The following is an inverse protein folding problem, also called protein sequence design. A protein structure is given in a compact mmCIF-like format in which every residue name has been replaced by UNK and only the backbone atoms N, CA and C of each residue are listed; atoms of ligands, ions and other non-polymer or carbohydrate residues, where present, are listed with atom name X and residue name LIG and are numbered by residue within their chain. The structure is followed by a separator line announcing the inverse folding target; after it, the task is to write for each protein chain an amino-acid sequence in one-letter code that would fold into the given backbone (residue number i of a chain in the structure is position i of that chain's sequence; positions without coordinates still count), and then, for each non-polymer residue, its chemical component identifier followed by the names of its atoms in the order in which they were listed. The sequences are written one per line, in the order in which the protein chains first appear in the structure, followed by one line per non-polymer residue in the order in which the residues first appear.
data_IF_580457379003
#
_entry.id   IF_580457379003
#
_cell.length_a   1.000
_cell.length_b   1.000
_cell.length_c   1.000
_cell.angle_alpha   90.00
_cell.angle_beta   90.00
_cell.angle_gamma   90.00
#
_symmetry.space_group_name_H-M   'P 1'
#
loop_
_entity.id
_entity.type
_entity.pdbx_description
1 polymer ?
2 non-polymer ?
3 water ?
#
# COMPACT_ATOMS: atom_id res chain seq x y z
N UNK A 1 -7.70 -13.87 -1.90
CA UNK A 1 -8.68 -13.31 -0.97
C UNK A 1 -7.99 -12.53 0.15
N UNK A 2 -7.00 -13.14 0.79
CA UNK A 2 -6.20 -12.47 1.80
C UNK A 2 -5.49 -11.27 1.17
N UNK A 3 -4.98 -11.47 -0.04
CA UNK A 3 -4.39 -10.38 -0.81
C UNK A 3 -4.67 -10.55 -2.29
N UNK A 4 -4.53 -9.45 -3.03
CA UNK A 4 -4.66 -9.48 -4.48
C UNK A 4 -3.50 -8.71 -5.11
N UNK A 5 -2.99 -9.23 -6.21
CA UNK A 5 -2.05 -8.47 -7.00
C UNK A 5 -2.84 -7.39 -7.74
N UNK A 6 -2.35 -6.16 -7.68
CA UNK A 6 -3.03 -5.04 -8.32
C UNK A 6 -2.43 -4.79 -9.71
N UNK A 7 -1.10 -4.68 -9.77
CA UNK A 7 -0.40 -4.67 -11.06
C UNK A 7 0.90 -5.46 -10.97
N UNK A 8 1.80 -5.24 -11.91
CA UNK A 8 3.05 -6.02 -11.94
C UNK A 8 4.00 -5.67 -10.79
N UNK A 9 3.74 -4.57 -10.11
CA UNK A 9 4.57 -4.17 -8.97
C UNK A 9 3.87 -4.38 -7.64
N UNK A 10 2.65 -3.85 -7.54
CA UNK A 10 1.97 -3.73 -6.26
C UNK A 10 0.95 -4.83 -5.97
N UNK A 11 0.99 -5.33 -4.74
CA UNK A 11 -0.05 -6.20 -4.22
C UNK A 11 -0.72 -5.53 -3.02
N UNK A 12 -1.99 -5.87 -2.79
CA UNK A 12 -2.78 -5.27 -1.72
C UNK A 12 -3.40 -6.37 -0.86
N UNK A 13 -3.15 -6.33 0.45
CA UNK A 13 -3.66 -7.40 1.29
C UNK A 13 -3.78 -7.11 2.78
N UNK A 14 -4.27 -8.11 3.51
CA UNK A 14 -4.41 -8.04 4.95
C UNK A 14 -3.05 -8.32 5.61
N UNK A 15 -3.04 -8.33 6.94
CA UNK A 15 -1.81 -8.57 7.69
C UNK A 15 -1.03 -9.76 7.12
N UNK A 16 0.25 -9.54 6.80
CA UNK A 16 1.07 -10.67 6.34
C UNK A 16 1.54 -11.49 7.54
N UNK A 17 1.00 -12.70 7.67
CA UNK A 17 1.46 -13.61 8.73
C UNK A 17 2.84 -14.13 8.39
N UNK A 18 3.62 -14.50 9.40
CA UNK A 18 4.99 -14.95 9.19
C UNK A 18 5.08 -16.13 8.22
N UNK A 19 4.07 -16.99 8.23
CA UNK A 19 4.08 -18.18 7.39
C UNK A 19 3.83 -17.85 5.92
N UNK A 20 3.55 -16.58 5.63
CA UNK A 20 3.31 -16.14 4.26
C UNK A 20 4.55 -15.55 3.61
N UNK A 21 5.64 -15.48 4.36
CA UNK A 21 6.86 -14.82 3.90
C UNK A 21 7.42 -15.47 2.63
N UNK A 22 7.55 -16.79 2.63
CA UNK A 22 8.11 -17.49 1.50
C UNK A 22 7.27 -17.28 0.24
N UNK A 23 5.96 -17.38 0.37
CA UNK A 23 5.07 -17.17 -0.76
C UNK A 23 5.22 -15.76 -1.34
N UNK A 24 5.26 -14.76 -0.46
CA UNK A 24 5.38 -13.38 -0.90
C UNK A 24 6.74 -13.09 -1.55
N UNK A 25 7.81 -13.48 -0.88
CA UNK A 25 9.15 -13.21 -1.38
C UNK A 25 9.48 -14.04 -2.62
N UNK A 26 9.29 -15.35 -2.53
CA UNK A 26 9.64 -16.25 -3.62
C UNK A 26 8.66 -16.22 -4.79
N UNK A 27 7.38 -16.43 -4.49
CA UNK A 27 6.37 -16.52 -5.54
C UNK A 27 5.96 -15.16 -6.11
N UNK A 28 5.80 -14.17 -5.24
CA UNK A 28 5.34 -12.86 -5.68
C UNK A 28 6.48 -11.87 -5.92
N UNK A 29 7.70 -12.31 -5.63
CA UNK A 29 8.88 -11.46 -5.78
C UNK A 29 8.77 -10.15 -5.00
N UNK A 30 8.14 -10.21 -3.83
CA UNK A 30 8.05 -9.06 -2.95
C UNK A 30 9.40 -8.74 -2.30
N UNK A 31 9.87 -7.52 -2.50
CA UNK A 31 11.16 -7.11 -1.94
C UNK A 31 11.05 -5.81 -1.16
N UNK A 32 9.83 -5.26 -1.13
CA UNK A 32 9.52 -4.12 -0.29
C UNK A 32 8.16 -4.34 0.32
N UNK A 33 7.96 -3.87 1.55
CA UNK A 33 6.65 -3.97 2.19
C UNK A 33 6.24 -2.63 2.79
N UNK A 34 5.04 -2.18 2.44
CA UNK A 34 4.50 -0.96 3.03
C UNK A 34 3.44 -1.34 4.07
N UNK A 35 3.75 -1.07 5.33
CA UNK A 35 2.90 -1.45 6.45
C UNK A 35 2.08 -0.26 6.95
N UNK A 36 0.81 -0.23 6.57
CA UNK A 36 -0.11 0.78 7.05
C UNK A 36 -0.77 0.28 8.34
N UNK A 37 0.02 0.18 9.40
CA UNK A 37 -0.46 -0.36 10.67
C UNK A 37 0.24 0.24 11.87
N UNK A 38 -0.40 0.17 13.02
CA UNK A 38 0.21 0.59 14.26
C UNK A 38 0.96 -0.58 14.88
N UNK A 39 1.88 -0.26 15.80
CA UNK A 39 2.70 -1.28 16.45
C UNK A 39 1.84 -2.36 17.11
N UNK A 40 0.78 -1.95 17.78
CA UNK A 40 -0.07 -2.90 18.50
C UNK A 40 -0.82 -3.86 17.58
N UNK A 41 -0.96 -3.47 16.31
CA UNK A 41 -1.66 -4.30 15.33
C UNK A 41 -0.81 -5.42 14.73
N UNK A 42 0.48 -5.15 14.54
CA UNK A 42 1.37 -6.11 13.87
C UNK A 42 2.20 -6.91 14.85
N UNK A 43 2.14 -6.54 16.12
CA UNK A 43 2.90 -7.23 17.16
C UNK A 43 2.53 -8.72 17.21
N UNK A 44 3.54 -9.58 17.22
CA UNK A 44 3.36 -11.02 17.33
C UNK A 44 3.04 -11.71 16.00
N UNK A 45 2.13 -11.12 15.23
CA UNK A 45 1.61 -11.76 14.02
C UNK A 45 2.48 -11.56 12.78
N UNK A 46 3.17 -10.43 12.73
CA UNK A 46 3.92 -10.07 11.53
C UNK A 46 5.42 -10.07 11.77
N UNK A 47 6.19 -10.19 10.69
CA UNK A 47 7.63 -10.04 10.76
C UNK A 47 7.98 -8.68 11.32
N UNK A 48 9.03 -8.62 12.14
CA UNK A 48 9.60 -7.36 12.54
C UNK A 48 10.35 -6.81 11.35
N UNK A 49 10.75 -5.55 11.41
CA UNK A 49 11.58 -4.95 10.37
C UNK A 49 12.83 -5.81 10.11
N UNK A 50 13.43 -6.32 11.18
CA UNK A 50 14.63 -7.16 11.08
C UNK A 50 14.35 -8.50 10.42
N UNK A 51 13.24 -9.12 10.78
CA UNK A 51 12.86 -10.39 10.18
C UNK A 51 12.53 -10.25 8.69
N UNK A 52 11.89 -9.15 8.32
CA UNK A 52 11.67 -8.85 6.91
C UNK A 52 13.01 -8.74 6.19
N UNK A 53 13.91 -7.94 6.76
CA UNK A 53 15.20 -7.69 6.12
C UNK A 53 15.97 -8.99 5.92
N UNK A 54 15.92 -9.85 6.92
CA UNK A 54 16.56 -11.15 6.83
C UNK A 54 15.98 -11.99 5.70
N UNK A 55 14.71 -11.72 5.38
CA UNK A 55 14.02 -12.48 4.34
C UNK A 55 14.21 -11.83 2.97
N UNK A 56 14.93 -10.72 2.92
CA UNK A 56 15.24 -10.06 1.68
C UNK A 56 14.35 -8.88 1.33
N UNK A 57 13.62 -8.36 2.31
CA UNK A 57 12.71 -7.25 2.03
C UNK A 57 12.80 -6.07 3.00
N UNK A 58 12.69 -4.87 2.43
CA UNK A 58 12.74 -3.63 3.18
C UNK A 58 11.34 -3.19 3.59
N UNK A 59 11.16 -2.93 4.88
CA UNK A 59 9.86 -2.52 5.39
C UNK A 59 9.76 -1.01 5.57
N UNK A 60 8.66 -0.45 5.07
CA UNK A 60 8.33 0.95 5.33
C UNK A 60 7.05 1.00 6.13
N UNK A 61 7.09 1.66 7.28
CA UNK A 61 5.93 1.74 8.15
C UNK A 61 5.31 3.14 8.14
N UNK A 62 3.99 3.19 7.98
CA UNK A 62 3.26 4.46 7.98
C UNK A 62 1.99 4.37 8.82
N UNK A 63 1.77 5.36 9.69
CA UNK A 63 0.63 5.33 10.60
C UNK A 63 -0.51 6.27 10.23
N UNK A 64 -1.64 6.15 10.93
CA UNK A 64 -2.74 7.09 10.83
C UNK A 64 -3.31 7.37 12.23
N UNK A 65 -4.06 8.45 12.36
CA UNK A 65 -4.54 8.89 13.68
C UNK A 65 -5.65 8.00 14.25
N UNK A 66 -6.67 7.72 13.46
CA UNK A 66 -7.79 6.91 13.94
C UNK A 66 -8.20 5.82 12.95
N UNK A 67 -9.36 5.21 13.23
CA UNK A 67 -9.83 4.06 12.47
C UNK A 67 -10.47 4.42 11.14
N UNK A 68 -10.58 5.72 10.86
CA UNK A 68 -11.02 6.15 9.54
C UNK A 68 -9.89 5.93 8.53
N UNK A 69 -8.68 5.75 9.07
CA UNK A 69 -7.53 5.35 8.28
C UNK A 69 -7.05 6.34 7.23
N UNK A 70 -6.90 7.60 7.64
CA UNK A 70 -6.49 8.65 6.71
C UNK A 70 -5.03 9.02 6.87
N UNK A 71 -4.21 8.73 5.85
CA UNK A 71 -2.79 9.14 5.88
C UNK A 71 -2.63 10.62 5.52
N UNK A 72 -1.52 11.21 5.94
CA UNK A 72 -1.19 12.58 5.54
C UNK A 72 -0.68 12.57 4.10
N UNK A 73 -0.67 13.73 3.46
CA UNK A 73 -0.11 13.86 2.12
C UNK A 73 1.35 13.44 2.10
N UNK A 74 2.09 13.87 3.12
CA UNK A 74 3.51 13.56 3.24
C UNK A 74 3.76 12.05 3.25
N UNK A 75 2.99 11.32 4.06
CA UNK A 75 3.12 9.88 4.12
C UNK A 75 2.69 9.20 2.83
N UNK A 76 1.79 9.85 2.09
CA UNK A 76 1.36 9.33 0.80
C UNK A 76 2.52 9.37 -0.21
N UNK A 77 3.17 10.51 -0.32
CA UNK A 77 4.30 10.65 -1.22
C UNK A 77 5.44 9.73 -0.84
N UNK A 78 5.70 9.61 0.45
CA UNK A 78 6.74 8.71 0.95
C UNK A 78 6.43 7.29 0.50
N UNK A 79 5.19 6.86 0.70
CA UNK A 79 4.76 5.53 0.31
C UNK A 79 4.87 5.28 -1.19
N UNK A 80 4.36 6.22 -1.98
CA UNK A 80 4.38 6.06 -3.43
C UNK A 80 5.80 5.96 -3.98
N UNK A 81 6.68 6.84 -3.53
CA UNK A 81 8.07 6.83 -3.98
C UNK A 81 8.78 5.54 -3.62
N UNK A 82 8.41 4.97 -2.47
CA UNK A 82 8.93 3.67 -2.04
C UNK A 82 8.52 2.60 -3.06
N UNK A 83 7.24 2.55 -3.40
CA UNK A 83 6.75 1.62 -4.41
C UNK A 83 7.42 1.83 -5.76
N UNK A 84 7.60 3.09 -6.15
CA UNK A 84 8.22 3.38 -7.44
C UNK A 84 9.67 2.90 -7.48
N UNK A 85 10.34 2.92 -6.33
CA UNK A 85 11.71 2.47 -6.26
C UNK A 85 11.82 1.00 -6.67
N UNK A 86 10.91 0.18 -6.16
CA UNK A 86 10.94 -1.25 -6.47
C UNK A 86 10.38 -1.56 -7.86
N UNK A 87 9.47 -0.73 -8.34
CA UNK A 87 9.01 -0.85 -9.72
C UNK A 87 10.22 -0.71 -10.65
N UNK A 88 11.04 0.30 -10.37
CA UNK A 88 12.22 0.57 -11.18
C UNK A 88 13.19 -0.60 -11.17
N UNK A 89 13.15 -1.39 -10.10
CA UNK A 89 14.03 -2.54 -9.96
C UNK A 89 13.42 -3.80 -10.55
N UNK A 90 12.17 -3.70 -11.01
CA UNK A 90 11.46 -4.86 -11.52
C UNK A 90 11.04 -5.79 -10.40
N UNK A 91 10.87 -5.24 -9.21
CA UNK A 91 10.52 -6.03 -8.03
C UNK A 91 9.16 -5.62 -7.48
N UNK A 92 8.61 -6.43 -6.58
CA UNK A 92 7.24 -6.23 -6.12
C UNK A 92 7.14 -5.66 -4.70
N UNK A 93 6.00 -5.05 -4.42
CA UNK A 93 5.77 -4.40 -3.13
C UNK A 93 4.45 -4.87 -2.53
N UNK A 94 4.50 -5.40 -1.32
CA UNK A 94 3.30 -5.81 -0.61
C UNK A 94 2.80 -4.65 0.23
N UNK A 95 1.68 -4.05 -0.18
CA UNK A 95 1.08 -2.95 0.56
C UNK A 95 -0.05 -3.50 1.41
N UNK A 96 0.05 -3.33 2.72
CA UNK A 96 -0.93 -3.95 3.59
C UNK A 96 -1.39 -3.08 4.76
N UNK A 97 -2.54 -3.45 5.31
CA UNK A 97 -3.06 -2.90 6.55
C UNK A 97 -3.52 -4.11 7.35
N UNK A 98 -4.51 -3.93 8.22
CA UNK A 98 -5.04 -5.09 8.94
C UNK A 98 -5.88 -5.97 8.02
N UNK A 99 -6.88 -5.36 7.38
CA UNK A 99 -7.79 -6.11 6.51
C UNK A 99 -7.47 -5.94 5.03
N UNK A 100 -6.57 -5.02 4.71
CA UNK A 100 -6.28 -4.69 3.33
C UNK A 100 -7.49 -4.14 2.63
N UNK A 101 -8.30 -3.37 3.36
CA UNK A 101 -9.56 -2.86 2.83
C UNK A 101 -9.61 -1.34 2.72
N UNK A 102 -8.86 -0.64 3.57
CA UNK A 102 -9.02 0.81 3.68
C UNK A 102 -7.72 1.59 3.66
N UNK A 103 -6.96 1.51 4.75
CA UNK A 103 -5.70 2.24 4.85
C UNK A 103 -4.74 1.87 3.72
N UNK A 104 -4.63 0.57 3.45
CA UNK A 104 -3.78 0.08 2.39
C UNK A 104 -4.37 0.36 1.00
N UNK A 105 -5.69 0.26 0.88
CA UNK A 105 -6.35 0.56 -0.40
C UNK A 105 -6.11 2.01 -0.77
N UNK A 106 -6.10 2.89 0.22
CA UNK A 106 -5.85 4.31 0.02
C UNK A 106 -4.43 4.54 -0.48
N UNK A 107 -3.47 3.83 0.12
CA UNK A 107 -2.07 3.92 -0.31
C UNK A 107 -1.91 3.44 -1.75
N UNK A 108 -2.56 2.33 -2.08
CA UNK A 108 -2.49 1.80 -3.42
C UNK A 108 -3.15 2.75 -4.43
N UNK A 109 -4.25 3.37 -4.03
CA UNK A 109 -4.93 4.34 -4.89
C UNK A 109 -4.01 5.50 -5.22
N UNK A 110 -3.26 5.97 -4.22
CA UNK A 110 -2.32 7.07 -4.42
C UNK A 110 -1.24 6.69 -5.43
N UNK A 111 -0.73 5.46 -5.31
CA UNK A 111 0.27 4.94 -6.24
C UNK A 111 -0.28 4.92 -7.67
N UNK A 112 -1.52 4.47 -7.82
CA UNK A 112 -2.15 4.41 -9.14
C UNK A 112 -2.38 5.81 -9.72
N UNK A 113 -2.77 6.75 -8.88
CA UNK A 113 -2.95 8.14 -9.30
C UNK A 113 -1.64 8.68 -9.88
N UNK A 114 -0.54 8.43 -9.17
CA UNK A 114 0.78 8.88 -9.61
C UNK A 114 1.22 8.20 -10.90
N UNK A 115 0.98 6.90 -11.00
CA UNK A 115 1.48 6.12 -12.13
C UNK A 115 0.71 6.38 -13.42
N UNK A 116 -0.61 6.53 -13.31
CA UNK A 116 -1.46 6.65 -14.50
C UNK A 116 -2.10 8.03 -14.64
N UNK A 117 -1.91 8.89 -13.66
CA UNK A 117 -2.60 10.17 -13.63
C UNK A 117 -4.11 9.99 -13.58
N UNK A 118 -4.54 8.84 -13.06
CA UNK A 118 -5.95 8.57 -12.86
C UNK A 118 -6.50 9.45 -11.75
N UNK A 119 -7.80 9.73 -11.80
CA UNK A 119 -8.47 10.39 -10.69
C UNK A 119 -8.59 9.41 -9.53
N UNK A 120 -8.82 9.91 -8.32
CA UNK A 120 -9.02 9.02 -7.17
C UNK A 120 -10.14 7.99 -7.41
N UNK A 121 -11.26 8.44 -7.97
CA UNK A 121 -12.39 7.53 -8.19
C UNK A 121 -12.06 6.45 -9.21
N UNK A 122 -11.29 6.81 -10.22
CA UNK A 122 -10.84 5.83 -11.21
C UNK A 122 -9.90 4.83 -10.55
N UNK A 123 -8.98 5.33 -9.74
CA UNK A 123 -8.04 4.47 -9.04
C UNK A 123 -8.76 3.51 -8.10
N UNK A 124 -9.73 4.03 -7.36
CA UNK A 124 -10.51 3.22 -6.43
C UNK A 124 -11.33 2.17 -7.17
N UNK A 125 -11.95 2.58 -8.28
CA UNK A 125 -12.72 1.67 -9.11
C UNK A 125 -11.86 0.51 -9.62
N UNK A 126 -10.64 0.83 -10.05
CA UNK A 126 -9.73 -0.18 -10.56
C UNK A 126 -9.37 -1.20 -9.48
N UNK A 127 -9.15 -0.71 -8.26
CA UNK A 127 -8.84 -1.59 -7.15
C UNK A 127 -10.03 -2.48 -6.81
N UNK A 128 -11.22 -1.87 -6.76
CA UNK A 128 -12.44 -2.59 -6.42
C UNK A 128 -12.78 -3.70 -7.42
N UNK A 129 -12.41 -3.51 -8.68
CA UNK A 129 -12.62 -4.53 -9.70
C UNK A 129 -11.89 -5.81 -9.34
N UNK A 130 -10.79 -5.67 -8.61
CA UNK A 130 -9.93 -6.79 -8.27
C UNK A 130 -10.18 -7.26 -6.85
N UNK A 131 -10.22 -6.31 -5.92
CA UNK A 131 -10.46 -6.61 -4.52
C UNK A 131 -11.79 -6.00 -4.10
N UNK A 132 -12.83 -6.83 -4.11
CA UNK A 132 -14.20 -6.35 -3.94
C UNK A 132 -14.46 -5.57 -2.66
N UNK A 133 -13.98 -6.09 -1.53
CA UNK A 133 -14.41 -5.60 -0.23
C UNK A 133 -13.72 -4.34 0.28
N UNK A 134 -12.95 -3.66 -0.57
CA UNK A 134 -12.27 -2.44 -0.13
C UNK A 134 -13.28 -1.38 0.28
N UNK A 135 -12.85 -0.48 1.16
CA UNK A 135 -13.72 0.56 1.69
C UNK A 135 -12.96 1.87 1.89
N UNK A 136 -13.20 2.83 1.01
CA UNK A 136 -12.57 4.14 1.11
C UNK A 136 -13.51 5.12 1.81
N UNK A 137 -13.06 5.68 2.92
CA UNK A 137 -13.87 6.63 3.67
C UNK A 137 -13.75 8.02 3.06
N UNK A 138 -14.80 8.85 3.26
CA UNK A 138 -14.85 10.19 2.65
C UNK A 138 -13.61 11.01 2.99
N UNK A 139 -13.08 10.82 4.19
CA UNK A 139 -11.87 11.51 4.61
C UNK A 139 -10.66 11.01 3.83
N UNK A 140 -10.65 9.71 3.53
CA UNK A 140 -9.59 9.12 2.73
C UNK A 140 -9.69 9.61 1.28
N UNK A 141 -10.91 9.69 0.78
CA UNK A 141 -11.17 10.19 -0.57
C UNK A 141 -10.64 11.61 -0.74
N UNK A 142 -10.81 12.44 0.28
CA UNK A 142 -10.39 13.84 0.18
C UNK A 142 -8.87 14.02 0.12
N UNK A 143 -8.13 13.23 0.89
CA UNK A 143 -6.68 13.32 0.83
C UNK A 143 -6.18 12.83 -0.53
N UNK A 144 -6.89 11.87 -1.12
CA UNK A 144 -6.53 11.35 -2.45
C UNK A 144 -6.75 12.42 -3.52
N UNK A 145 -7.79 13.23 -3.35
CA UNK A 145 -8.05 14.33 -4.27
C UNK A 145 -6.97 15.39 -4.15
N UNK A 146 -6.51 15.62 -2.92
CA UNK A 146 -5.43 16.57 -2.68
C UNK A 146 -4.13 16.05 -3.30
N UNK A 147 -3.90 14.74 -3.17
CA UNK A 147 -2.73 14.12 -3.76
C UNK A 147 -2.74 14.28 -5.27
N UNK A 148 -3.88 14.00 -5.90
CA UNK A 148 -4.01 14.14 -7.34
C UNK A 148 -3.69 15.58 -7.76
N UNK A 149 -4.17 16.54 -6.98
CA UNK A 149 -3.89 17.94 -7.27
C UNK A 149 -2.39 18.23 -7.27
N UNK A 150 -1.70 17.80 -6.23
CA UNK A 150 -0.26 18.03 -6.13
C UNK A 150 0.51 17.34 -7.27
N UNK A 151 0.10 16.13 -7.60
CA UNK A 151 0.71 15.40 -8.71
C UNK A 151 0.57 16.19 -10.01
N UNK A 152 -0.61 16.76 -10.23
CA UNK A 152 -0.89 17.48 -11.46
C UNK A 152 -0.17 18.83 -11.51
N UNK A 153 -0.23 19.57 -10.41
CA UNK A 153 0.46 20.85 -10.32
C UNK A 153 1.95 20.65 -10.56
N UNK A 154 2.49 19.59 -9.98
CA UNK A 154 3.92 19.27 -10.11
C UNK A 154 4.28 19.00 -11.57
N UNK A 155 3.37 18.35 -12.30
CA UNK A 155 3.61 17.98 -13.68
C UNK A 155 3.54 19.18 -14.62
N UNK A 156 2.95 20.28 -14.15
CA UNK A 156 2.83 21.48 -14.96
C UNK A 156 4.08 22.36 -14.84
#
# INVERSE_FOLDING_TARGET
DWYHRIDHTVLLGALPLKNMTRRLVLDENVRGVITMNEEYETRFLCNTSKEWKKAGVEQLRLSTVDMTGVPTLANLHKGVQFALKYQALGQCVYVHSKAGRSRSATMVAAYLIQVHNWSPEEAIEAIAKIRSHISIRPSQLEVLKEFHKEITARAA
#
